data_IF_842873070609
#
_entry.id   IF_842873070609
#
_cell.length_a   1.000
_cell.length_b   1.000
_cell.length_c   1.000
_cell.angle_alpha   90.00
_cell.angle_beta   90.00
_cell.angle_gamma   90.00
#
_symmetry.space_group_name_H-M   'P 1'
#
loop_
_entity.id
_entity.type
_entity.pdbx_description
1 polymer ?
#
# COMPACT_ATOMS: atom_id res chain seq x y z
N UNK A 1 10.78 -11.23 -3.99
CA UNK A 1 12.49 -11.20 -3.70
C UNK A 1 13.37 -12.16 -2.80
N UNK A 2 12.71 -10.73 -1.46
CA UNK A 2 14.10 -10.84 -0.08
C UNK A 2 12.75 -11.93 0.60
N UNK A 3 11.56 -11.61 1.10
CA UNK A 3 10.92 -12.38 1.46
C UNK A 3 10.24 -13.74 1.58
N UNK A 4 10.46 -13.80 0.26
CA UNK A 4 10.62 -15.27 -0.58
C UNK A 4 11.81 -15.87 -0.72
N UNK A 5 12.87 -15.20 -0.67
CA UNK A 5 13.81 -16.30 -0.57
C UNK A 5 14.19 -16.95 1.11
N UNK A 6 13.58 -16.42 1.98
CA UNK A 6 13.63 -16.12 3.59
C UNK A 6 12.22 -17.63 3.43
N UNK A 7 11.27 -17.39 3.23
CA UNK A 7 9.97 -17.81 3.32
C UNK A 7 10.15 -19.40 2.16
N UNK A 8 10.99 -19.29 1.15
CA UNK A 8 10.53 -20.94 0.16
C UNK A 8 12.01 -21.14 0.04
N UNK A 9 12.81 -20.46 0.48
CA UNK A 9 14.43 -20.73 -0.13
C UNK A 9 14.86 -19.86 -1.03
N UNK A 10 16.11 -19.97 -1.37
CA UNK A 10 16.26 -19.15 -2.36
C UNK A 10 16.19 -19.83 -3.74
N UNK A 11 15.97 -20.75 -4.31
CA UNK A 11 15.42 -21.67 -5.19
C UNK A 11 14.09 -22.13 -5.56
N UNK A 12 13.39 -20.54 -5.03
CA UNK A 12 11.89 -21.05 -4.47
C UNK A 12 11.40 -20.88 -6.00
N UNK A 13 11.85 -20.46 -7.20
CA UNK A 13 11.36 -20.17 -8.50
C UNK A 13 11.74 -21.70 -8.94
N UNK A 14 11.98 -22.60 -8.51
CA UNK A 14 12.14 -24.44 -9.38
C UNK A 14 11.09 -25.05 -8.85
N UNK A 15 10.31 -24.38 -7.72
CA UNK A 15 8.76 -24.90 -7.32
C UNK A 15 7.84 -24.73 -8.59
N UNK A 16 6.73 -25.86 -9.10
CA UNK A 16 6.38 -26.34 -10.11
C UNK A 16 4.98 -24.70 -10.31
N UNK A 17 4.90 -23.98 -9.41
CA UNK A 17 3.87 -23.13 -9.67
C UNK A 17 4.44 -21.83 -9.73
N UNK A 18 5.44 -21.56 -9.63
CA UNK A 18 6.97 -20.47 -9.86
C UNK A 18 7.33 -20.69 -11.03
N UNK A 19 7.41 -21.88 -11.58
CA UNK A 19 8.40 -22.03 -12.58
C UNK A 19 8.03 -21.05 -13.96
N UNK A 20 8.97 -20.54 -14.49
CA UNK A 20 8.84 -19.71 -15.45
C UNK A 20 8.53 -20.97 -16.67
N UNK A 21 6.99 -20.59 -18.07
CA UNK A 21 6.60 -21.48 -18.73
C UNK A 21 7.72 -21.49 -20.06
N UNK A 22 8.47 -20.74 -19.94
CA UNK A 22 9.54 -20.38 -20.83
C UNK A 22 10.61 -20.96 -20.90
N UNK A 23 12.16 -21.14 -21.97
CA UNK A 23 13.31 -21.12 -21.31
C UNK A 23 13.88 -20.34 -20.31
N UNK A 24 14.66 -20.73 -19.40
CA UNK A 24 14.68 -19.65 -18.39
C UNK A 24 16.57 -20.16 -18.14
N UNK A 25 17.33 -18.94 -18.19
CA UNK A 25 18.89 -19.00 -18.58
C UNK A 25 19.27 -18.04 -17.04
N UNK A 26 19.36 -18.09 -16.24
CA UNK A 26 19.09 -17.15 -15.17
C UNK A 26 20.41 -16.96 -14.25
N UNK A 27 21.18 -17.64 -14.91
CA UNK A 27 22.99 -17.28 -14.11
C UNK A 27 23.31 -17.92 -13.04
N UNK A 28 22.50 -17.63 -11.77
CA UNK A 28 22.36 -18.16 -10.27
C UNK A 28 23.17 -19.94 -10.20
N UNK A 29 23.83 -19.97 -9.04
CA UNK A 29 24.01 -21.74 -9.26
C UNK A 29 24.17 -21.48 -7.48
N UNK A 30 23.90 -23.01 -7.80
CA UNK A 30 23.95 -23.71 -5.77
C UNK A 30 22.30 -23.32 -5.18
N UNK A 31 22.54 -23.28 -3.71
CA UNK A 31 21.66 -22.75 -3.04
C UNK A 31 20.68 -24.04 -2.53
N UNK A 32 20.10 -24.01 -0.99
CA UNK A 32 19.63 -25.01 -0.30
C UNK A 32 18.42 -25.59 -1.90
N UNK A 33 18.12 -26.73 -1.87
CA UNK A 33 17.18 -27.55 -2.54
C UNK A 33 17.48 -26.92 -3.94
N UNK A 34 18.05 -27.45 -4.32
CA UNK A 34 18.59 -27.24 -6.05
C UNK A 34 18.72 -28.45 -7.33
N UNK A 35 17.65 -28.55 -7.75
CA UNK A 35 16.68 -29.62 -8.30
C UNK A 35 16.75 -29.17 -9.67
N UNK A 36 17.61 -28.75 -10.77
CA UNK A 36 17.16 -28.16 -12.18
C UNK A 36 18.62 -28.62 -12.92
N UNK A 37 19.48 -29.09 -12.18
CA UNK A 37 20.91 -29.75 -12.93
C UNK A 37 21.84 -28.53 -12.67
N UNK A 38 20.97 -27.68 -12.24
CA UNK A 38 22.57 -26.48 -11.92
C UNK A 38 23.16 -26.11 -13.08
N UNK A 39 22.79 -25.82 -14.19
CA UNK A 39 23.31 -25.71 -15.08
C UNK A 39 24.78 -26.37 -15.51
N UNK A 40 24.96 -27.63 -14.70
CA UNK A 40 26.05 -28.42 -15.31
C UNK A 40 27.69 -27.41 -15.59
N UNK A 41 28.05 -28.18 -16.52
CA UNK A 41 29.86 -28.03 -16.85
C UNK A 41 29.40 -26.10 -17.32
N UNK A 42 28.26 -25.56 -17.23
CA UNK A 42 28.91 -24.35 -17.64
C UNK A 42 29.42 -23.06 -16.95
N UNK A 43 29.94 -22.30 -17.41
CA UNK A 43 30.82 -21.14 -16.93
C UNK A 43 30.62 -20.92 -16.02
N UNK A 44 30.80 -20.35 -15.21
CA UNK A 44 30.19 -19.48 -13.43
C UNK A 44 30.32 -18.03 -13.70
N UNK A 45 31.16 -17.30 -15.23
CA UNK A 45 30.88 -16.31 -14.85
C UNK A 45 30.71 -15.62 -16.22
N UNK A 46 30.78 -14.04 -16.11
CA UNK A 46 30.33 -13.68 -17.49
C UNK A 46 31.09 -11.91 -17.39
N UNK A 47 31.99 -11.33 -18.46
CA UNK A 47 31.52 -11.78 -19.89
C UNK A 47 32.84 -13.66 -20.10
N UNK A 48 32.35 -14.06 -20.74
CA UNK A 48 33.44 -15.67 -21.27
C UNK A 48 33.16 -15.92 -22.87
N UNK A 49 34.34 -17.08 -23.20
CA UNK A 49 34.42 -17.00 -24.47
C UNK A 49 33.54 -17.53 -25.50
N UNK A 50 32.84 -18.10 -24.30
CA UNK A 50 31.45 -19.12 -24.96
C UNK A 50 30.17 -18.36 -25.34
N UNK A 51 30.02 -17.36 -24.81
CA UNK A 51 29.10 -16.72 -25.52
C UNK A 51 27.42 -16.95 -24.47
N UNK A 52 28.04 -17.44 -23.42
CA UNK A 52 26.80 -18.26 -22.18
C UNK A 52 26.74 -16.99 -21.69
N UNK A 53 25.64 -16.42 -20.88
CA UNK A 53 24.99 -15.45 -20.05
C UNK A 53 25.41 -14.28 -20.43
N UNK A 54 24.78 -14.39 -22.21
CA UNK A 54 24.99 -12.78 -22.82
C UNK A 54 24.05 -12.09 -22.49
N UNK A 55 24.06 -10.29 -22.49
CA UNK A 55 22.78 -9.63 -22.34
C UNK A 55 22.20 -9.44 -23.65
N UNK A 56 20.57 -9.60 -23.28
CA UNK A 56 19.90 -8.45 -24.37
C UNK A 56 19.44 -7.33 -24.01
N UNK A 57 20.36 -6.52 -24.74
CA UNK A 57 19.79 -4.97 -24.97
C UNK A 57 19.02 -4.21 -25.84
N UNK A 58 18.09 -5.18 -26.30
CA UNK A 58 16.72 -4.89 -27.06
C UNK A 58 15.38 -5.23 -26.22
N UNK A 59 16.09 -5.88 -24.96
CA UNK A 59 14.52 -5.12 -23.43
C UNK A 59 15.23 -4.48 -22.82
N UNK A 60 15.97 -3.57 -23.14
CA UNK A 60 16.41 -2.44 -22.07
C UNK A 60 15.15 -1.13 -21.82
N UNK A 61 15.01 -1.07 -20.66
CA UNK A 61 14.35 0.00 -20.45
C UNK A 61 14.56 1.48 -20.70
N UNK A 62 14.00 2.44 -21.11
CA UNK A 62 14.15 3.57 -21.47
C UNK A 62 14.46 4.36 -20.56
N UNK A 63 15.45 5.48 -20.59
CA UNK A 63 15.35 6.17 -19.68
C UNK A 63 14.52 7.18 -18.40
N UNK A 64 14.59 7.22 -17.87
CA UNK A 64 13.55 8.21 -17.28
C UNK A 64 13.91 9.42 -16.44
N UNK A 65 13.27 10.42 -17.13
CA UNK A 65 13.91 12.04 -17.00
C UNK A 65 13.78 12.19 -15.49
N UNK A 66 14.93 12.57 -14.42
CA UNK A 66 14.36 12.58 -13.16
C UNK A 66 14.71 14.09 -13.17
N UNK A 67 14.07 14.77 -12.19
CA UNK A 67 13.88 16.28 -11.70
C UNK A 67 14.07 16.33 -9.73
N UNK A 68 14.79 17.40 -9.62
CA UNK A 68 14.94 17.76 -8.07
C UNK A 68 16.03 16.90 -7.35
N UNK A 69 16.23 17.27 -6.34
CA UNK A 69 17.32 16.63 -5.13
C UNK A 69 16.91 15.08 -4.89
N UNK A 70 17.60 13.68 -4.67
CA UNK A 70 17.59 12.95 -3.72
C UNK A 70 17.02 13.21 -2.71
N UNK A 71 15.96 13.44 -2.14
CA UNK A 71 15.38 13.66 -0.47
C UNK A 71 14.43 12.77 0.45
N UNK A 72 14.28 12.95 1.02
CA UNK A 72 13.04 12.01 2.06
C UNK A 72 12.05 13.27 1.60
N UNK A 73 11.38 13.51 0.43
CA UNK A 73 10.06 14.21 0.33
C UNK A 73 8.55 13.33 1.39
N UNK A 74 8.07 14.68 1.68
CA UNK A 74 7.13 14.24 2.72
C UNK A 74 5.82 14.20 1.63
N UNK A 75 5.35 13.33 1.55
CA UNK A 75 3.63 13.20 0.55
C UNK A 75 3.20 14.13 1.11
N UNK A 76 2.88 14.76 2.19
CA UNK A 76 1.64 15.74 2.75
C UNK A 76 2.35 16.79 2.20
N UNK A 77 3.26 17.38 1.38
CA UNK A 77 4.11 18.40 1.21
C UNK A 77 2.65 18.69 -0.27
N UNK A 78 2.38 17.69 -1.27
CA UNK A 78 2.41 17.56 -2.11
C UNK A 78 0.79 18.29 -2.03
N UNK A 79 1.08 19.46 -2.96
CA UNK A 79 -0.42 20.45 -3.25
C UNK A 79 -1.87 19.95 -3.92
N UNK A 80 -1.31 18.50 -4.61
CA UNK A 80 -2.19 18.38 -5.43
C UNK A 80 -3.15 17.39 -4.66
N UNK A 81 -2.59 17.02 -3.67
CA UNK A 81 -2.86 15.74 -2.78
C UNK A 81 -4.24 16.11 -2.14
N UNK A 82 -5.51 15.33 -2.80
CA UNK A 82 -6.88 15.47 -2.28
C UNK A 82 -7.30 13.68 -1.63
N UNK A 83 -6.93 13.80 -0.59
CA UNK A 83 -7.12 12.47 0.19
C UNK A 83 -8.52 11.84 0.08
N UNK A 84 -9.00 12.85 0.01
CA UNK A 84 -10.80 12.73 0.86
C UNK A 84 -11.74 12.78 -0.95
N UNK A 85 -11.09 13.26 -1.99
CA UNK A 85 -11.99 13.23 -3.35
C UNK A 85 -12.51 11.44 -4.03
N UNK A 86 -11.10 10.83 -3.72
CA UNK A 86 -11.49 9.47 -4.61
C UNK A 86 -12.80 8.71 -3.47
N UNK A 87 -12.72 9.05 -2.36
CA UNK A 87 -13.39 8.52 -1.44
C UNK A 87 -15.04 8.70 -1.33
N UNK A 88 -14.93 9.93 -1.28
CA UNK A 88 -16.11 11.12 -1.38
C UNK A 88 -17.02 10.42 -2.88
N UNK A 89 -16.07 10.65 -4.02
CA UNK A 89 -16.64 10.19 -5.27
C UNK A 89 -17.00 8.06 -5.03
N UNK A 90 -16.58 7.65 -4.60
CA UNK A 90 -17.03 6.05 -4.21
C UNK A 90 -17.68 6.01 -3.61
N UNK A 91 -18.49 7.17 -2.67
CA UNK A 91 -19.47 6.85 -1.47
C UNK A 91 -21.15 7.24 -2.28
N UNK A 92 -20.48 8.31 -3.52
CA UNK A 92 -21.71 8.87 -4.15
C UNK A 92 -22.01 7.92 -5.24
N UNK A 93 -21.43 6.83 -5.40
CA UNK A 93 -21.72 5.65 -7.09
C UNK A 93 -22.35 4.59 -6.50
N UNK A 94 -22.15 4.59 -5.03
CA UNK A 94 -22.76 3.32 -4.05
C UNK A 94 -24.05 3.45 -3.94
N UNK A 95 -24.88 2.22 -4.45
CA UNK A 95 -26.24 2.42 -3.86
C UNK A 95 -26.71 1.97 -1.99
N UNK A 96 -27.85 2.23 -1.78
CA UNK A 96 -28.74 2.74 -0.71
C UNK A 96 -27.75 1.79 0.33
N UNK A 97 -28.39 -0.24 -0.37
CA UNK A 97 -28.27 -0.95 0.86
C UNK A 97 -26.39 -0.86 1.10
N UNK A 98 -25.84 -1.00 -0.01
CA UNK A 98 -24.13 -0.94 -0.09
C UNK A 98 -23.67 0.45 1.59
N UNK A 99 -24.11 1.34 0.92
CA UNK A 99 -23.59 2.79 1.80
C UNK A 99 -24.17 2.04 3.60
N UNK A 100 -25.44 1.68 3.72
CA UNK A 100 -25.92 1.30 5.06
C UNK A 100 -24.81 -0.18 5.52
N UNK A 101 -24.41 -1.33 4.57
CA UNK A 101 -23.38 -2.18 4.76
C UNK A 101 -22.39 -1.51 5.29
N UNK A 102 -21.49 -0.78 4.69
CA UNK A 102 -20.18 0.02 5.07
C UNK A 102 -20.26 0.49 6.47
N UNK A 103 -21.83 2.05 6.24
CA UNK A 103 -21.51 2.43 7.65
C UNK A 103 -21.70 1.26 8.81
N UNK A 104 -22.44 0.58 8.42
CA UNK A 104 -22.36 -0.64 9.30
C UNK A 104 -21.16 -1.50 10.39
N UNK A 105 -20.69 -1.68 9.03
CA UNK A 105 -19.12 -2.86 9.37
C UNK A 105 -17.98 -1.73 9.59
N UNK A 106 -18.18 -0.57 9.39
CA UNK A 106 -16.94 0.44 9.71
C UNK A 106 -17.81 0.54 11.06
N UNK A 107 -18.54 0.91 11.82
CA UNK A 107 -18.82 1.35 13.13
C UNK A 107 -18.42 0.00 14.24
N UNK A 108 -19.30 -1.32 13.59
CA UNK A 108 -18.37 -2.53 14.42
C UNK A 108 -17.27 -2.92 14.72
N UNK A 109 -16.24 -2.11 13.41
CA UNK A 109 -14.81 -2.94 13.33
C UNK A 109 -14.45 -1.20 14.32
N UNK A 110 -14.64 -0.56 14.34
CA UNK A 110 -14.17 0.66 14.99
C UNK A 110 -14.78 0.80 16.74
N UNK A 111 -15.40 0.23 16.67
CA UNK A 111 -16.44 0.23 18.04
C UNK A 111 -15.09 -0.05 19.04
N UNK A 112 -14.32 -0.92 19.26
CA UNK A 112 -13.27 -1.33 20.38
C UNK A 112 -12.32 0.47 20.61
N UNK A 113 -12.26 1.10 19.61
CA UNK A 113 -11.14 2.58 19.62
C UNK A 113 -11.62 3.54 20.67
N UNK A 114 -10.83 3.89 21.20
CA UNK A 114 -10.78 4.76 21.84
C UNK A 114 -11.86 6.19 21.05
N UNK A 115 -12.46 6.91 21.82
CA UNK A 115 -13.03 7.68 21.17
C UNK A 115 -12.66 9.20 20.48
N UNK A 116 -11.48 9.57 20.90
CA UNK A 116 -10.85 10.44 20.12
C UNK A 116 -10.11 9.88 18.34
N UNK A 117 -9.88 8.65 18.75
CA UNK A 117 -9.65 7.92 16.80
C UNK A 117 -11.11 7.58 16.25
N UNK A 118 -12.22 7.53 17.02
CA UNK A 118 -13.44 7.42 16.23
C UNK A 118 -13.99 8.92 15.61
N UNK A 119 -13.54 10.14 16.70
CA UNK A 119 -13.54 11.57 15.99
C UNK A 119 -12.48 11.70 14.63
N UNK A 120 -12.10 11.21 14.78
CA UNK A 120 -10.58 11.53 13.27
C UNK A 120 -11.16 10.65 12.03
N UNK A 121 -11.66 9.66 12.78
CA UNK A 121 -12.08 8.71 11.49
C UNK A 121 -13.66 9.38 10.93
N UNK A 122 -14.22 9.68 12.20
CA UNK A 122 -15.75 10.24 11.86
C UNK A 122 -15.69 12.12 10.84
N UNK A 123 -14.30 12.55 11.16
CA UNK A 123 -13.96 14.22 10.53
C UNK A 123 -13.46 13.67 9.35
N UNK A 124 -12.59 12.58 8.48
CA UNK A 124 -12.12 11.80 7.19
C UNK A 124 -13.77 11.76 6.69
N UNK A 125 -14.40 10.67 6.99
CA UNK A 125 -15.75 10.84 6.59
C UNK A 125 -16.66 11.69 6.07
N UNK A 126 -16.67 12.60 7.01
CA UNK A 126 -17.18 13.87 6.50
C UNK A 126 -16.49 15.03 5.53
N UNK A 127 -15.20 15.16 5.68
CA UNK A 127 -14.65 15.79 4.58
C UNK A 127 -14.33 14.97 3.08
N UNK A 128 -14.80 13.39 3.11
CA UNK A 128 -14.91 13.02 1.81
C UNK A 128 -16.09 13.06 1.12
N UNK A 129 -17.37 12.79 2.74
CA UNK A 129 -18.78 13.20 1.81
C UNK A 129 -19.84 13.44 3.15
N UNK A 130 -20.54 14.64 2.83
CA UNK A 130 -21.33 14.82 4.16
C UNK A 130 -22.01 13.95 4.54
N UNK A 131 -23.14 13.34 3.98
CA UNK A 131 -23.50 12.19 3.99
C UNK A 131 -22.88 11.37 4.35
N UNK A 132 -22.03 10.73 4.18
CA UNK A 132 -20.89 9.87 4.68
C UNK A 132 -20.57 9.94 6.00
N UNK A 133 -20.08 10.99 6.64
CA UNK A 133 -19.86 11.67 7.90
C UNK A 133 -21.17 11.67 8.43
N UNK A 134 -22.22 11.84 8.31
CA UNK A 134 -23.23 12.12 9.55
C UNK A 134 -23.79 11.15 9.59
N UNK A 135 -23.84 10.07 8.48
CA UNK A 135 -24.63 8.25 8.57
C UNK A 135 -23.22 7.75 9.77
N UNK A 136 -22.39 7.59 9.53
CA UNK A 136 -21.01 7.22 10.23
C UNK A 136 -21.03 7.88 11.45
N UNK A 137 -21.30 8.92 11.97
CA UNK A 137 -21.23 9.91 13.44
C UNK A 137 -22.63 9.33 14.61
N UNK A 138 -23.47 9.05 13.10
CA UNK A 138 -24.92 8.46 13.83
C UNK A 138 -24.56 7.28 14.53
N UNK A 139 -24.30 5.92 13.65
CA UNK A 139 -23.88 4.61 13.71
C UNK A 139 -22.75 4.76 15.07
N UNK A 140 -22.32 5.67 15.05
CA UNK A 140 -21.06 5.52 16.18
C UNK A 140 -21.06 6.27 17.70
N UNK A 141 -22.73 6.79 17.58
CA UNK A 141 -22.50 6.90 18.77
C UNK A 141 -21.99 9.28 18.96
N UNK A 142 -21.24 9.40 18.31
CA UNK A 142 -20.59 10.35 18.40
C UNK A 142 -21.37 12.11 18.16
N UNK A 143 -20.60 13.08 18.54
CA UNK A 143 -21.43 14.62 18.52
C UNK A 143 -20.84 15.21 16.96
N UNK A 144 -21.92 15.50 15.83
CA UNK A 144 -21.65 16.14 14.95
C UNK A 144 -21.13 17.62 15.14
N UNK A 145 -21.36 18.05 16.33
CA UNK A 145 -21.19 19.34 16.08
C UNK A 145 -19.37 19.49 16.16
N UNK A 146 -19.07 18.37 17.27
CA UNK A 146 -17.43 18.52 17.20
C UNK A 146 -17.20 18.02 16.01
N UNK A 147 -17.19 16.90 15.60
CA UNK A 147 -17.31 16.37 13.66
C UNK A 147 -16.37 17.70 13.23
N UNK A 148 -17.56 18.77 13.02
CA UNK A 148 -17.57 19.50 12.54
C UNK A 148 -16.43 20.90 12.68
N UNK A 149 -16.48 21.41 14.10
CA UNK A 149 -15.43 21.76 14.25
C UNK A 149 -14.36 21.06 13.78
N UNK A 150 -13.86 20.32 14.24
CA UNK A 150 -12.50 18.94 13.88
C UNK A 150 -12.10 19.45 12.60
N UNK A 151 -13.24 19.54 12.03
CA UNK A 151 -12.59 19.52 10.19
C UNK A 151 -12.16 20.46 9.78
N UNK A 152 -12.51 21.56 10.18
CA UNK A 152 -12.07 22.55 10.52
C UNK A 152 -10.02 22.88 10.22
N UNK A 153 -9.48 21.95 10.91
CA UNK A 153 -8.06 22.32 11.67
C UNK A 153 -7.75 21.25 10.16
N UNK A 154 -6.43 21.51 10.18
CA UNK A 154 -5.50 21.28 9.42
C UNK A 154 -5.10 19.30 9.78
N UNK A 155 -4.65 18.33 9.12
CA UNK A 155 -4.68 17.10 9.63
C UNK A 155 -3.31 16.94 10.68
N UNK A 156 -2.54 18.10 10.90
CA UNK A 156 -1.41 18.02 11.92
C UNK A 156 -2.07 18.33 13.48
N UNK A 157 -2.83 19.47 12.94
CA UNK A 157 -3.66 20.21 14.72
C UNK A 157 -4.96 19.34 14.56
N UNK A 158 -5.62 18.29 13.69
CA UNK A 158 -6.66 17.46 14.30
C UNK A 158 -6.33 16.46 14.91
N UNK A 159 -4.33 15.92 14.52
CA UNK A 159 -4.00 14.96 15.48
C UNK A 159 -3.66 15.26 16.77
N UNK A 160 -3.09 16.65 16.85
CA UNK A 160 -2.89 17.28 17.85
C UNK A 160 -3.77 17.23 19.11
N UNK A 161 -4.58 17.75 18.48
CA UNK A 161 -5.94 18.21 19.55
C UNK A 161 -7.16 16.27 19.73
N UNK A 162 -6.76 15.37 19.25
CA UNK A 162 -7.20 14.30 19.22
C UNK A 162 -6.11 13.45 20.27
N UNK A 163 -5.12 13.96 20.23
CA UNK A 163 -3.82 12.96 21.34
C UNK A 163 -5.08 12.43 23.02
N UNK A 164 -4.87 11.39 22.97
CA UNK A 164 -5.01 10.58 24.21
C UNK A 164 -4.83 11.33 25.71
N UNK A 165 -5.45 12.10 26.45
CA UNK A 165 -5.45 12.53 27.80
C UNK A 165 -4.22 11.95 28.63
N UNK A 166 -4.67 10.90 28.46
CA UNK A 166 -3.33 9.76 29.68
C UNK A 166 -2.22 9.82 28.92
N UNK A 167 -2.29 10.29 27.53
CA UNK A 167 -0.33 9.75 27.48
C UNK A 167 0.51 11.69 27.03
N UNK A 168 -0.50 12.10 27.74
CA UNK A 168 0.46 13.36 28.58
C UNK A 168 0.99 13.31 29.57
#
# INVERSE_FOLDING_TARGET
>A
GDAQRYRLGVNYNHIPVNRAKVEVNEYHRDGFMRTDGNYGGAPAYTPNSQGIWAAQPDVMEPPLDLEGAMYRYDPTEDPTDDCFKAGGNLWRVMTEDKKEILIQNTANDIAPCTENIKYRHAVHCYLADHEYGRRFVEAAGLDMKRVIKLSELTNKELNQSTLDPKMK
#
